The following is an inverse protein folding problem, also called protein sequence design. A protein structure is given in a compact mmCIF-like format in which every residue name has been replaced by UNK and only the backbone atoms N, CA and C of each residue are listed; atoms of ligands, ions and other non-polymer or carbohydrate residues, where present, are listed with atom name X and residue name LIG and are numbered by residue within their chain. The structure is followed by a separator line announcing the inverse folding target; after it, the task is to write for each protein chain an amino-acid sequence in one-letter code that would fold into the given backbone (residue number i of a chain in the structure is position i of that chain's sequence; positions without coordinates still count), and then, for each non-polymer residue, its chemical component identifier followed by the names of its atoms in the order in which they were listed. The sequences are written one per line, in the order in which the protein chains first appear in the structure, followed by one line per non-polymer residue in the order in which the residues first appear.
data_IF_206851936764
#
_entry.id   IF_206851936764
#
_cell.length_a   1.000
_cell.length_b   1.000
_cell.length_c   1.000
_cell.angle_alpha   90.00
_cell.angle_beta   90.00
_cell.angle_gamma   90.00
#
_symmetry.space_group_name_H-M   'P 1'
#
loop_
_entity.id
_entity.type
_entity.pdbx_description
1 polymer ?
#
# COMPACT_ATOMS: atom_id res chain seq x y z
N UNK A 1 -10.06 8.94 10.54
CA UNK A 1 -10.57 9.00 8.94
C UNK A 1 -9.62 9.54 8.21
N UNK A 2 -9.25 8.63 6.95
CA UNK A 2 -8.71 8.93 5.83
C UNK A 2 -9.74 9.65 4.93
N UNK A 3 -9.37 11.16 4.28
CA UNK A 3 -10.43 11.56 3.34
C UNK A 3 -9.47 11.84 2.43
N UNK A 4 -10.29 11.82 0.87
CA UNK A 4 -10.28 12.45 -0.45
C UNK A 4 -10.86 12.95 -1.07
N UNK A 5 -11.15 14.60 -1.12
CA UNK A 5 -12.19 15.31 -1.22
C UNK A 5 -12.14 15.90 -2.64
N UNK A 6 -12.47 15.50 -3.86
CA UNK A 6 -12.87 16.55 -5.12
C UNK A 6 -11.90 16.20 -5.72
N UNK A 7 -10.89 14.86 -5.31
CA UNK A 7 -9.46 14.85 -6.51
C UNK A 7 -9.33 14.91 -7.97
N UNK A 8 -8.91 15.66 -8.15
CA UNK A 8 -8.43 16.31 -9.31
C UNK A 8 -7.32 16.16 -10.25
N UNK A 9 -6.71 14.93 -10.84
CA UNK A 9 -5.38 14.95 -11.37
C UNK A 9 -5.19 14.50 -13.03
N UNK A 10 -4.01 14.93 -13.25
CA UNK A 10 -3.92 14.86 -14.65
C UNK A 10 -2.03 14.55 -14.83
N UNK A 11 -1.87 13.77 -16.03
CA UNK A 11 -0.22 13.34 -16.38
C UNK A 11 0.28 14.62 -17.50
N UNK A 12 0.24 15.63 -17.13
CA UNK A 12 0.37 16.92 -17.95
C UNK A 12 -0.72 18.07 -18.48
N UNK A 13 -0.61 17.94 -20.30
CA UNK A 13 -1.75 18.45 -20.59
C UNK A 13 -2.69 18.21 -21.04
N UNK A 14 -2.94 16.71 -20.83
CA UNK A 14 -4.11 15.96 -20.94
C UNK A 14 -5.04 15.86 -20.57
N UNK A 15 -6.52 14.84 -20.71
CA UNK A 15 -7.65 14.92 -19.86
C UNK A 15 -6.86 14.18 -18.47
N UNK A 16 -8.10 14.64 -17.17
CA UNK A 16 -7.79 14.67 -16.38
C UNK A 16 -8.35 12.76 -16.03
N UNK A 17 -7.14 11.70 -15.12
CA UNK A 17 -7.18 10.66 -15.01
C UNK A 17 -8.01 10.61 -14.11
N UNK A 18 -8.31 11.30 -12.83
CA UNK A 18 -9.45 11.80 -11.98
C UNK A 18 -10.08 13.12 -12.15
N UNK A 19 -11.19 12.86 -11.73
CA UNK A 19 -11.90 14.16 -12.17
C UNK A 19 -13.50 14.12 -10.57
N UNK A 20 -12.74 14.62 -10.32
CA UNK A 20 -13.83 14.98 -8.96
C UNK A 20 -13.76 13.73 -7.75
N UNK A 21 -12.74 12.91 -8.07
CA UNK A 21 -12.78 11.81 -7.12
C UNK A 21 -13.15 12.34 -5.36
N UNK A 22 -13.91 11.30 -4.70
CA UNK A 22 -14.15 11.39 -3.62
C UNK A 22 -14.22 10.00 -2.62
N UNK A 23 -12.91 9.77 -1.52
CA UNK A 23 -13.51 8.36 -1.02
C UNK A 23 -12.96 8.97 0.53
N UNK A 24 -13.80 8.26 1.76
CA UNK A 24 -13.40 8.12 2.87
C UNK A 24 -12.98 6.66 3.55
N UNK A 25 -12.19 6.62 4.49
CA UNK A 25 -11.93 5.46 4.78
C UNK A 25 -11.67 5.38 6.65
N UNK A 26 -12.27 5.01 7.23
CA UNK A 26 -12.37 4.58 8.50
C UNK A 26 -11.04 3.85 9.35
N UNK A 27 -10.66 3.97 10.13
CA UNK A 27 -9.60 2.84 11.03
C UNK A 27 -10.46 1.51 11.26
N UNK A 28 -9.68 0.52 10.62
CA UNK A 28 -10.56 -0.63 10.68
C UNK A 28 -10.86 -0.88 9.54
N UNK A 29 -11.48 0.15 8.21
CA UNK A 29 -12.45 -0.06 7.13
C UNK A 29 -11.32 -1.07 6.56
N UNK A 30 -12.09 -1.70 5.58
CA UNK A 30 -11.16 -2.08 4.25
C UNK A 30 -12.11 -2.25 2.96
N UNK A 31 -11.62 -0.99 2.02
CA UNK A 31 -12.34 -0.65 0.85
C UNK A 31 -11.30 -1.24 -0.23
N UNK A 32 -12.08 -2.01 -0.65
CA UNK A 32 -11.78 -2.39 -2.33
C UNK A 32 -11.98 -1.21 -3.02
N UNK A 33 -11.02 -0.90 -4.29
CA UNK A 33 -11.34 0.00 -5.33
C UNK A 33 -11.60 -0.82 -6.64
N UNK A 34 -12.83 -0.79 -7.34
CA UNK A 34 -13.17 -1.37 -8.12
C UNK A 34 -13.64 -0.22 -9.47
N UNK A 35 -12.87 -0.46 -10.53
CA UNK A 35 -13.23 -0.05 -11.87
C UNK A 35 -12.30 -0.59 -12.96
N UNK A 36 -12.32 -0.36 -14.22
CA UNK A 36 -11.79 -1.32 -15.43
C UNK A 36 -10.25 -0.69 -15.14
N UNK A 37 -9.38 -1.40 -16.10
CA UNK A 37 -8.06 -0.85 -16.06
C UNK A 37 -7.94 0.58 -17.02
N UNK A 38 -6.91 1.00 -16.14
CA UNK A 38 -6.53 2.42 -16.86
C UNK A 38 -7.54 3.62 -16.47
N UNK A 39 -8.53 3.10 -15.54
CA UNK A 39 -9.40 4.62 -14.52
C UNK A 39 -9.02 5.26 -13.63
N UNK A 40 -7.74 4.99 -13.52
CA UNK A 40 -6.52 5.59 -12.46
C UNK A 40 -6.89 5.31 -11.18
N UNK A 41 -7.10 4.07 -10.62
CA UNK A 41 -6.84 3.42 -9.34
C UNK A 41 -5.77 3.56 -8.90
N UNK A 42 -4.29 3.33 -9.61
CA UNK A 42 -3.19 3.45 -9.05
C UNK A 42 -2.98 4.74 -8.87
N UNK A 43 -3.52 5.84 -10.02
CA UNK A 43 -3.14 7.06 -9.31
C UNK A 43 -3.78 7.66 -8.10
N UNK A 44 -5.02 7.32 -7.84
CA UNK A 44 -5.73 7.51 -6.73
C UNK A 44 -5.03 7.01 -5.40
N UNK A 45 -4.66 5.72 -5.55
CA UNK A 45 -3.36 4.90 -4.36
C UNK A 45 -2.33 5.90 -4.44
N UNK A 46 -1.55 6.52 -5.40
CA UNK A 46 -0.56 7.33 -4.90
C UNK A 46 -0.68 8.71 -4.42
N UNK A 47 -1.70 9.26 -4.56
CA UNK A 47 -2.46 10.86 -4.33
C UNK A 47 -2.66 10.20 -2.82
N UNK A 48 -3.39 9.44 -2.34
CA UNK A 48 -3.53 8.80 -1.32
C UNK A 48 -3.03 8.65 -0.33
N UNK A 49 -1.51 8.20 -0.91
CA UNK A 49 -0.66 7.88 -0.27
C UNK A 49 0.92 9.02 0.23
N UNK A 50 0.36 10.15 -0.85
CA UNK A 50 0.83 11.15 -0.85
C UNK A 50 1.98 11.68 -2.32
N UNK A 51 2.41 10.52 -2.65
CA UNK A 51 3.76 10.37 -3.58
C UNK A 51 2.84 11.13 -4.89
N UNK A 52 2.01 11.24 -5.34
CA UNK A 52 1.30 13.00 -5.92
C UNK A 52 0.08 13.72 -5.35
N UNK A 53 0.48 14.79 -5.84
CA UNK A 53 0.19 16.11 -5.52
C UNK A 53 -1.28 16.23 -6.55
N UNK A 54 -2.79 16.41 -5.94
CA UNK A 54 -3.61 16.57 -6.90
C UNK A 54 -3.50 17.58 -7.41
N UNK A 55 -4.00 18.43 -8.32
CA UNK A 55 -4.41 19.20 -9.29
C UNK A 55 -5.25 20.30 -8.59
N UNK A 56 -6.42 19.77 -8.02
CA UNK A 56 -7.59 20.23 -7.25
C UNK A 56 -7.77 19.09 -6.19
N UNK A 57 -8.50 20.06 -5.39
CA UNK A 57 -8.94 18.81 -4.19
C UNK A 57 -7.70 18.73 -2.65
N UNK A 58 -8.08 17.64 -2.20
CA UNK A 58 -7.63 17.44 -0.77
C UNK A 58 -7.03 15.93 -0.02
N UNK A 59 -5.94 15.66 0.15
CA UNK A 59 -6.25 14.72 1.32
C UNK A 59 -5.99 14.96 2.74
N UNK A 60 -6.45 14.11 3.50
CA UNK A 60 -6.61 14.55 4.71
C UNK A 60 -6.81 13.47 5.72
N UNK A 61 -5.72 13.36 7.28
CA UNK A 61 -6.43 12.64 8.11
C UNK A 61 -7.21 13.43 9.32
N UNK A 62 -8.17 12.60 9.56
CA UNK A 62 -8.73 13.87 10.56
C UNK A 62 -8.94 15.00 10.46
N UNK A 63 -9.25 15.19 9.23
CA UNK A 63 -8.93 16.72 8.68
C UNK A 63 -7.53 17.47 8.66
N UNK A 64 -6.66 16.98 8.69
CA UNK A 64 -5.44 17.84 8.11
C UNK A 64 -4.75 17.18 7.39
N UNK A 65 -3.97 17.86 6.62
CA UNK A 65 -3.62 17.53 5.67
C UNK A 65 -2.32 16.40 5.84
N UNK A 66 -1.54 15.36 4.81
CA UNK A 66 -0.91 14.33 5.01
C UNK A 66 0.74 15.46 5.59
N UNK A 67 1.63 14.79 6.10
CA UNK A 67 2.44 15.47 6.82
C UNK A 67 3.57 15.38 5.55
N UNK A 68 3.96 16.42 5.47
CA UNK A 68 5.40 17.04 4.23
C UNK A 68 7.04 16.55 4.66
N UNK A 69 7.06 16.05 5.93
CA UNK A 69 8.25 15.35 6.68
C UNK A 69 8.17 14.64 7.87
N UNK A 70 9.23 13.91 7.44
CA UNK A 70 8.58 12.45 8.46
C UNK A 70 7.98 11.26 8.01
N UNK A 71 7.52 10.08 8.76
CA UNK A 71 7.11 8.93 7.95
C UNK A 71 5.69 9.54 8.06
N UNK A 72 4.75 9.22 6.94
CA UNK A 72 3.88 9.40 6.03
C UNK A 72 2.56 8.00 7.32
N UNK A 73 2.13 8.82 7.93
CA UNK A 73 0.54 7.85 8.28
C UNK A 73 -0.17 6.52 7.42
N UNK A 74 0.21 7.11 6.26
CA UNK A 74 -0.14 6.37 5.12
C UNK A 74 0.82 5.46 4.55
N UNK A 75 0.72 3.77 4.21
CA UNK A 75 2.35 3.95 3.98
C UNK A 75 1.39 2.80 2.14
N UNK A 76 2.22 2.81 1.39
CA UNK A 76 2.08 1.92 0.25
C UNK A 76 2.47 1.07 0.09
N UNK A 77 1.70 -0.02 -0.26
CA UNK A 77 2.58 -1.65 -0.58
C UNK A 77 2.15 -1.07 -2.63
N UNK A 78 3.51 -1.39 -3.02
CA UNK A 78 3.63 -1.33 -4.52
C UNK A 78 3.44 -2.64 -5.51
N UNK A 79 2.42 -2.36 -6.53
CA UNK A 79 2.09 -3.98 -7.27
C UNK A 79 3.69 -4.51 -7.47
N UNK A 80 4.98 -3.21 -8.16
CA UNK A 80 6.04 -3.73 -8.41
C UNK A 80 6.85 -3.56 -7.21
N UNK A 81 7.73 -4.61 -6.05
CA UNK A 81 8.46 -4.16 -5.36
C UNK A 81 10.04 -3.18 -5.41
N UNK A 82 10.18 -3.58 -6.68
CA UNK A 82 11.34 -2.92 -7.14
C UNK A 82 11.32 -1.35 -7.49
N UNK A 83 10.61 -0.82 -7.33
CA UNK A 83 10.13 0.25 -7.40
C UNK A 83 9.91 1.04 -5.75
N UNK A 84 9.54 0.04 -5.00
CA UNK A 84 9.54 0.57 -3.75
C UNK A 84 10.80 0.63 -2.67
N UNK A 85 12.13 0.44 -3.50
CA UNK A 85 13.28 0.01 -2.49
C UNK A 85 14.60 0.73 -3.51
N UNK A 86 15.31 1.14 -2.80
CA UNK A 86 16.98 1.49 -3.10
C UNK A 86 17.85 0.37 -3.71
N UNK A 87 17.94 -0.08 -5.05
CA UNK A 87 18.33 -1.40 -5.47
C UNK A 87 19.89 -1.41 -4.71
N UNK A 88 20.47 -0.24 -4.51
CA UNK A 88 21.94 -0.66 -4.14
C UNK A 88 22.00 -0.20 -2.37
N UNK A 89 21.11 -0.76 -1.84
CA UNK A 89 20.64 -0.94 -0.09
C UNK A 89 20.37 -2.40 -0.14
N UNK A 90 20.59 -3.06 1.29
CA UNK A 90 20.66 -4.44 1.57
C UNK A 90 19.45 -4.34 2.46
N UNK A 91 18.47 -5.39 1.87
CA UNK A 91 17.17 -5.31 2.60
C UNK A 91 17.18 -5.15 4.28
N UNK A 92 18.23 -5.72 4.68
CA UNK A 92 18.24 -5.11 6.34
C UNK A 92 18.23 -3.68 6.56
N UNK A 93 18.73 -3.08 5.94
CA UNK A 93 18.90 -1.50 6.37
C UNK A 93 17.46 -1.06 5.35
N UNK A 94 16.97 -1.55 4.48
CA UNK A 94 15.76 -0.96 3.81
C UNK A 94 14.70 -1.37 4.99
N UNK A 95 14.57 -2.64 5.65
CA UNK A 95 13.73 -2.74 6.64
C UNK A 95 13.97 -1.45 8.27
N UNK A 96 15.28 -0.86 7.91
CA UNK A 96 15.45 -0.27 9.30
C UNK A 96 15.54 1.07 8.83
N UNK A 97 14.35 1.71 7.83
CA UNK A 97 14.58 2.90 7.26
C UNK A 97 13.05 3.27 8.30
N UNK A 98 12.17 2.80 8.51
CA UNK A 98 11.18 2.68 9.17
C UNK A 98 10.96 2.57 10.54
N UNK A 99 12.50 2.73 11.00
CA UNK A 99 12.61 1.78 12.75
C UNK A 99 13.18 0.64 12.97
N UNK A 100 13.63 0.46 13.94
CA UNK A 100 14.08 -0.86 14.44
C UNK A 100 13.17 -1.97 13.88
N UNK A 101 13.84 -2.93 13.54
CA UNK A 101 13.50 -3.82 12.85
C UNK A 101 12.51 -4.95 13.80
N UNK A 102 11.19 -5.19 13.30
CA UNK A 102 10.47 -5.72 14.14
C UNK A 102 10.45 -7.28 13.70
N UNK A 103 10.94 -7.84 14.71
CA UNK A 103 11.26 -9.25 14.51
C UNK A 103 9.90 -10.26 14.20
N UNK A 104 8.67 -10.08 14.78
CA UNK A 104 7.51 -10.28 14.47
C UNK A 104 7.01 -10.45 13.02
N UNK A 105 6.86 -9.13 12.81
CA UNK A 105 6.94 -8.87 11.02
C UNK A 105 7.45 -9.65 10.40
N UNK A 106 8.96 -9.69 11.01
CA UNK A 106 9.66 -10.40 9.77
C UNK A 106 9.47 -12.39 9.86
N UNK A 107 9.32 -12.51 11.09
CA UNK A 107 9.01 -13.79 11.19
C UNK A 107 7.44 -14.40 10.48
N UNK A 108 6.42 -13.54 10.78
CA UNK A 108 5.11 -13.60 10.26
C UNK A 108 5.10 -13.64 8.51
N UNK A 109 6.27 -12.80 8.13
CA UNK A 109 6.36 -12.61 6.70
C UNK A 109 6.78 -13.65 6.12
N UNK A 110 7.44 -14.27 6.92
CA UNK A 110 8.40 -15.69 6.30
C UNK A 110 10.05 -15.15 5.69
N UNK A 111 10.21 -14.13 6.43
CA UNK A 111 11.43 -13.58 5.93
C UNK A 111 12.78 -14.18 6.61
N UNK A 112 13.20 -14.61 5.80
CA UNK A 112 14.86 -15.43 6.11
C UNK A 112 15.97 -14.61 7.02
N UNK A 113 17.00 -15.04 7.65
CA UNK A 113 17.70 -14.17 8.08
C UNK A 113 18.94 -13.68 7.34
N UNK A 114 19.03 -15.06 6.34
CA UNK A 114 19.87 -14.85 5.14
C UNK A 114 19.68 -13.87 4.36
N UNK A 115 18.57 -13.46 3.85
CA UNK A 115 18.06 -12.29 2.88
C UNK A 115 18.50 -10.74 3.21
N UNK A 116 18.40 -10.56 4.76
CA UNK A 116 18.84 -9.87 5.11
C UNK A 116 20.18 -8.96 4.47
N UNK A 117 21.18 -9.66 4.46
CA UNK A 117 22.56 -9.31 3.66
C UNK A 117 22.38 -8.91 2.02
N UNK A 118 21.22 -9.48 1.51
CA UNK A 118 21.26 -9.61 0.28
C UNK A 118 20.50 -8.23 0.01
N UNK A 119 20.89 -7.91 -1.78
CA UNK A 119 20.27 -6.42 -2.53
C UNK A 119 18.92 -6.63 -3.16
N UNK A 120 18.08 -6.14 -3.39
CA UNK A 120 16.57 -6.37 -4.01
C UNK A 120 17.03 -7.29 -5.32
N UNK A 121 17.74 -7.13 -6.45
CA UNK A 121 18.23 -8.30 -7.15
C UNK A 121 18.29 -9.48 -7.14
N UNK A 122 18.73 -10.02 -6.01
CA UNK A 122 19.18 -10.67 -5.99
C UNK A 122 17.76 -12.40 -4.97
N UNK A 123 17.06 -11.07 -4.99
CA UNK A 123 15.60 -11.93 -4.59
C UNK A 123 14.52 -12.46 -5.71
N UNK A 124 13.80 -13.14 -5.40
CA UNK A 124 12.56 -13.00 -5.99
C UNK A 124 11.52 -12.24 -6.19
N UNK A 125 10.55 -11.53 -6.68
CA UNK A 125 9.55 -10.58 -6.85
C UNK A 125 8.74 -10.80 -5.30
N UNK A 126 8.43 -12.39 -5.04
CA UNK A 126 7.70 -12.42 -3.88
C UNK A 126 8.18 -12.86 -2.99
N UNK A 127 9.56 -12.63 -2.97
CA UNK A 127 10.66 -12.33 -1.41
C UNK A 127 10.99 -10.95 -1.27
N UNK A 128 11.07 -9.91 -2.28
CA UNK A 128 11.00 -9.05 -2.04
C UNK A 128 10.09 -8.01 -1.89
N UNK A 129 8.31 -8.69 -2.00
CA UNK A 129 7.24 -8.36 -1.66
C UNK A 129 7.31 -8.34 -0.35
N UNK A 130 7.54 -9.64 0.67
CA UNK A 130 7.32 -9.48 2.01
C UNK A 130 8.23 -8.53 2.70
N UNK A 131 9.55 -7.60 2.15
CA UNK A 131 10.41 -6.56 2.92
C UNK A 131 9.31 -5.59 2.65
N UNK A 132 8.99 -5.01 1.23
CA UNK A 132 8.11 -4.04 1.47
C UNK A 132 7.05 -3.84 1.97
N UNK A 133 6.26 -4.94 2.29
CA UNK A 133 5.32 -5.18 3.50
C UNK A 133 5.42 -5.04 4.66
N UNK A 134 6.51 -5.81 5.26
CA UNK A 134 7.24 -5.65 7.06
C UNK A 134 7.47 -3.94 6.91
N UNK A 135 8.50 -3.49 5.70
CA UNK A 135 8.49 -2.04 5.91
C UNK A 135 7.73 -1.30 6.44
N UNK A 136 6.58 -1.07 5.13
CA UNK A 136 5.20 -0.60 4.99
C UNK A 136 4.47 -0.76 6.68
N UNK A 137 4.71 -1.67 6.78
CA UNK A 137 3.75 -2.01 8.08
C UNK A 137 4.99 -1.81 9.70
N UNK A 138 6.35 -1.75 9.48
CA UNK A 138 6.89 -1.29 10.96
C UNK A 138 7.07 0.34 10.68
N UNK A 139 6.34 0.98 10.22
CA UNK A 139 6.37 2.37 9.82
C UNK A 139 5.25 2.80 10.76
N UNK A 140 4.45 1.77 11.36
CA UNK A 140 3.02 2.22 12.48
C UNK A 140 1.95 2.63 11.80
N UNK A 141 1.51 2.38 10.32
CA UNK A 141 0.45 3.49 9.79
C UNK A 141 -0.88 3.27 10.25
N UNK A 142 -1.28 4.61 10.15
CA UNK A 142 -2.67 4.12 10.25
C UNK A 142 -3.99 3.88 8.78
N UNK A 143 -3.17 3.64 8.10
CA UNK A 143 -3.94 3.54 6.74
C UNK A 143 -2.78 2.94 5.45
N UNK A 144 -3.14 1.69 5.10
CA UNK A 144 -2.08 1.26 3.96
C UNK A 144 -3.26 0.96 3.23
N UNK A 145 -2.57 1.35 2.12
CA UNK A 145 -2.91 1.17 0.52
C UNK A 145 -2.17 0.23 -0.47
N UNK A 146 -2.54 -0.90 -0.68
CA UNK A 146 -2.41 -2.29 -1.16
C UNK A 146 -2.58 -1.89 -2.88
N UNK A 147 -1.73 -1.90 -3.84
CA UNK A 147 -2.01 -0.99 -5.27
C UNK A 147 -1.44 -2.33 -5.90
N UNK A 148 -2.23 -3.57 -5.88
CA UNK A 148 -2.31 -5.11 -6.76
C UNK A 148 -0.73 -5.71 -6.07
N UNK A 149 -0.73 -5.66 -5.08
CA UNK A 149 0.85 -6.01 -4.09
C UNK A 149 1.22 -7.25 -4.56
N UNK A 150 -0.52 -8.42 -4.86
CA UNK A 150 -0.02 -10.10 -5.03
C UNK A 150 -0.10 -10.31 -6.26
N UNK A 151 -0.12 -9.48 -7.53
CA UNK A 151 -0.62 -9.84 -9.27
C UNK A 151 0.29 -10.94 -9.71
N UNK A 152 1.67 -10.79 -9.36
CA UNK A 152 3.14 -11.16 -9.34
C UNK A 152 3.23 -12.28 -8.84
N UNK A 153 2.54 -13.26 -7.94
CA UNK A 153 2.60 -13.74 -7.05
C UNK A 153 1.79 -15.24 -7.19
N UNK A 154 2.45 -16.91 -6.97
CA UNK A 154 1.64 -17.82 -6.81
C UNK A 154 0.42 -17.99 -6.14
N UNK A 155 -0.23 -18.82 -5.80
CA UNK A 155 -1.32 -18.72 -5.17
C UNK A 155 -1.41 -19.21 -3.59
N UNK A 156 -0.30 -19.71 -3.40
CA UNK A 156 0.34 -19.87 -1.82
C UNK A 156 0.54 -19.01 -1.48
N UNK A 157 1.73 -18.12 -1.69
CA UNK A 157 2.65 -16.75 -1.51
C UNK A 157 1.74 -15.68 -1.31
N UNK A 158 0.83 -15.89 -2.35
CA UNK A 158 -0.50 -14.84 -2.49
C UNK A 158 -1.63 -14.94 -0.99
N UNK A 159 -1.95 -16.15 -0.46
CA UNK A 159 -2.75 -16.31 0.37
C UNK A 159 -2.16 -16.34 1.77
N UNK A 160 -0.59 -16.67 1.52
CA UNK A 160 -0.04 -16.21 2.62
C UNK A 160 0.16 -14.88 3.10
N UNK A 161 0.37 -14.05 2.25
CA UNK A 161 0.55 -12.65 2.52
C UNK A 161 -0.78 -11.93 2.98
N UNK A 162 -1.51 -12.04 2.24
CA UNK A 162 -2.87 -11.13 2.61
C UNK A 162 -3.76 -11.70 4.07
N UNK A 163 -3.35 -13.51 4.25
CA UNK A 163 -3.60 -13.58 5.58
C UNK A 163 -3.17 -12.50 6.61
N UNK A 164 -1.53 -12.64 6.48
CA UNK A 164 -0.81 -12.00 7.36
C UNK A 164 -1.06 -10.44 7.55
N UNK A 165 -1.29 -9.68 6.28
CA UNK A 165 -1.75 -8.48 6.36
C UNK A 165 -3.17 -8.04 6.55
N UNK A 166 -3.96 -9.25 6.81
CA UNK A 166 -5.09 -8.79 7.40
C UNK A 166 -5.12 -9.29 9.01
N UNK A 167 -4.93 -9.58 9.49
CA UNK A 167 -3.84 -10.39 10.78
C UNK A 167 -3.88 -8.69 11.32
N UNK A 168 -2.26 -8.40 10.83
CA UNK A 168 -1.84 -7.11 10.94
C UNK A 168 -2.99 -5.42 11.32
N UNK A 169 -3.40 -5.82 9.94
CA UNK A 169 -4.63 -4.45 10.20
C UNK A 169 -5.92 -4.68 10.97
N UNK A 170 -6.49 -5.77 10.99
CA UNK A 170 -7.49 -6.00 12.09
C UNK A 170 -6.60 -5.71 13.55
N UNK A 171 -5.45 -6.20 14.02
CA UNK A 171 -5.15 -6.03 15.09
C UNK A 171 -4.52 -4.42 15.80
N UNK A 172 -4.23 -4.11 14.56
CA UNK A 172 -3.65 -2.66 14.75
C UNK A 172 -4.92 -0.97 14.57
N UNK A 173 -6.09 -1.83 14.15
CA UNK A 173 -7.00 -1.20 13.62
C UNK A 173 -6.74 -0.38 12.71
N UNK A 174 -5.71 -0.55 11.57
CA UNK A 174 -5.63 -0.17 10.68
C UNK A 174 -6.74 -0.01 9.31
N UNK A 175 -6.90 0.93 8.90
CA UNK A 175 -7.45 1.06 7.66
C UNK A 175 -7.15 1.05 6.07
N UNK A 176 -7.72 0.12 5.34
CA UNK A 176 -7.12 -0.85 4.30
C UNK A 176 -7.65 0.01 2.90
N UNK A 177 -7.15 0.56 2.12
CA UNK A 177 -7.68 0.57 0.83
C UNK A 177 -6.85 -0.15 -0.29
N UNK A 178 -7.14 -1.19 -0.56
CA UNK A 178 -7.01 -2.01 -1.65
C UNK A 178 -7.03 -2.32 -3.38
N UNK A 179 -6.70 -2.65 -4.41
CA UNK A 179 -6.61 -2.64 -5.77
C UNK A 179 -6.51 -4.53 -5.83
N UNK A 180 -7.87 -5.06 -6.72
CA UNK A 180 -7.56 -6.36 -6.55
C UNK A 180 -8.52 -6.89 -7.82
N UNK A 181 -7.58 -7.46 -9.06
CA UNK A 181 -8.51 -8.09 -10.49
C UNK A 181 -8.89 -9.51 -9.67
N UNK A 182 -8.89 -10.31 -8.70
CA UNK A 182 -9.55 -10.84 -7.68
C UNK A 182 -11.43 -10.58 -7.04
N UNK A 183 -11.89 -11.25 -7.69
CA UNK A 183 -13.59 -10.66 -7.07
C UNK A 183 -13.74 -11.60 -5.74
N UNK A 184 -13.42 -13.08 -5.87
CA UNK A 184 -12.86 -13.50 -4.48
C UNK A 184 -12.15 -13.20 -3.43
N UNK A 185 -11.45 -12.64 -3.49
CA UNK A 185 -10.81 -11.68 -2.57
C UNK A 185 -11.21 -10.56 -2.27
N UNK A 186 -11.61 -9.76 -2.86
CA UNK A 186 -12.61 -8.51 -2.64
C UNK A 186 -13.78 -8.71 -2.08
N UNK A 187 -14.24 -9.79 -2.45
CA UNK A 187 -15.55 -10.36 -1.40
C UNK A 187 -15.63 -10.61 -0.40
N UNK A 188 -13.60 -11.45 -0.16
CA UNK A 188 -13.17 -12.28 0.99
C UNK A 188 -12.76 -11.05 2.32
N UNK A 189 -12.72 -10.07 1.62
CA UNK A 189 -11.62 -8.88 2.24
C UNK A 189 -12.19 -7.56 2.69
N UNK A 190 -12.90 -7.29 1.68
CA UNK A 190 -13.64 -5.85 1.87
C UNK A 190 -14.69 -5.89 2.58
N UNK A 191 -14.75 -4.60 3.31
CA UNK A 191 -16.00 -4.19 4.33
C UNK A 191 -16.81 -3.24 3.47
N UNK A 192 -16.48 -2.56 2.21
CA UNK A 192 -17.06 -1.84 1.04
C UNK A 192 -15.87 -1.94 -0.03
N UNK A 193 -16.96 -1.26 -1.15
CA UNK A 193 -16.31 -1.20 -2.25
C UNK A 193 -16.38 0.19 -2.93
N UNK A 194 -15.65 0.57 -3.83
CA UNK A 194 -15.89 2.14 -4.36
C UNK A 194 -15.64 1.73 -5.96
N UNK A 195 -16.39 1.97 -5.94
CA UNK A 195 -16.29 2.16 -8.07
C UNK A 195 -16.02 3.98 -8.41
N UNK A 196 -14.62 3.62 -9.10
CA UNK A 196 -14.60 4.75 -10.19
C UNK A 196 -14.79 5.16 -11.42
#
# INVERSE_FOLDING_TARGET
MLAAEGIRYSYGKGAPVLDGVSLRVESGQRVALSAPSGTGKTTLARVLAGYLAPDEGRVTIDGRPLPRRGVCPVQMIWQHPEAAVDPRMRLGRTLAEAGPVDRALVGGLGIRDEWMDRFPHELSGGELQRFCIARALAAEPRFVIADEMSTMLDALTQAQIWRFLMDEVERREVGLVFVSHSPALTERIATDIVEL
#
